data_IF_722995102627
#
_entry.id   IF_722995102627
#
_cell.length_a   1.000
_cell.length_b   1.000
_cell.length_c   1.000
_cell.angle_alpha   90.00
_cell.angle_beta   90.00
_cell.angle_gamma   90.00
#
_symmetry.space_group_name_H-M   'P 1'
#
loop_
_entity.id
_entity.type
_entity.pdbx_description
1 polymer ?
#
# COMPACT_ATOMS: atom_id res chain seq x y z
N UNK A 1 -9.56 34.83 -26.54
CA UNK A 1 -9.68 35.18 -25.63
C UNK A 1 -8.38 34.73 -24.95
N UNK A 2 -7.08 35.59 -24.40
CA UNK A 2 -5.79 34.83 -24.36
C UNK A 2 -5.92 34.43 -23.11
N UNK A 3 -5.07 33.14 -22.06
CA UNK A 3 -5.59 33.43 -20.63
C UNK A 3 -5.15 34.17 -20.05
N UNK A 4 -4.60 34.98 -20.70
CA UNK A 4 -4.01 36.58 -19.83
C UNK A 4 -5.15 37.05 -19.56
N UNK A 5 -5.65 37.11 -20.56
CA UNK A 5 -7.34 38.24 -20.33
C UNK A 5 -8.46 37.55 -19.47
N UNK A 6 -8.07 36.47 -18.44
CA UNK A 6 -9.38 36.05 -17.95
C UNK A 6 -9.05 36.31 -16.33
N UNK A 7 -10.28 37.06 -15.91
CA UNK A 7 -9.55 37.16 -14.38
C UNK A 7 -10.65 36.07 -13.28
N UNK A 8 -10.16 35.57 -12.58
CA UNK A 8 -11.40 34.88 -11.72
C UNK A 8 -12.19 35.66 -10.93
N UNK A 9 -13.97 35.72 -10.34
CA UNK A 9 -14.35 36.55 -9.85
C UNK A 9 -15.38 35.62 -8.82
N UNK A 10 -15.88 35.96 -7.81
CA UNK A 10 -16.54 35.54 -6.74
C UNK A 10 -17.87 35.78 -6.91
N UNK A 11 -18.44 35.61 -6.60
CA UNK A 11 -20.06 36.03 -6.95
C UNK A 11 -20.63 35.79 -5.02
N UNK A 12 -20.95 37.27 -5.08
CA UNK A 12 -21.36 37.38 -3.46
C UNK A 12 -22.76 37.65 -3.69
N UNK A 13 -23.13 38.25 -4.14
CA UNK A 13 -24.71 38.39 -4.69
C UNK A 13 -25.19 38.13 -5.91
N UNK A 14 -26.81 38.01 -6.50
CA UNK A 14 -26.39 37.30 -7.63
C UNK A 14 -26.21 38.56 -8.76
N UNK A 15 -25.61 38.64 -9.98
CA UNK A 15 -25.21 39.55 -10.88
C UNK A 15 -24.19 40.43 -10.05
N UNK A 16 -23.43 40.44 -9.09
CA UNK A 16 -22.48 41.26 -8.54
C UNK A 16 -20.87 40.06 -8.26
N UNK A 17 -20.26 40.35 -8.95
CA UNK A 17 -18.69 39.68 -8.67
C UNK A 17 -17.88 40.36 -7.86
N UNK A 18 -17.03 39.72 -6.92
CA UNK A 18 -15.22 40.21 -6.83
C UNK A 18 -14.56 39.76 -7.54
N UNK A 19 -13.95 40.54 -8.23
CA UNK A 19 -12.81 39.91 -8.86
C UNK A 19 -11.21 39.43 -8.08
N UNK A 20 -10.70 38.69 -8.23
CA UNK A 20 -9.27 38.64 -7.06
C UNK A 20 -8.60 38.71 -8.08
N UNK A 21 -7.87 39.15 -8.03
CA UNK A 21 -6.08 39.55 -8.78
C UNK A 21 -5.06 38.44 -7.62
N UNK A 22 -3.88 38.25 -8.23
CA UNK A 22 -2.69 37.49 -7.47
C UNK A 22 -2.10 37.62 -6.16
N UNK A 23 -2.62 39.11 -5.96
CA UNK A 23 -2.17 39.64 -5.10
C UNK A 23 -3.35 39.16 -3.76
N UNK A 24 -4.37 39.53 -3.71
CA UNK A 24 -5.06 38.95 -2.97
C UNK A 24 -5.18 37.32 -2.60
N UNK A 25 -4.75 36.77 -3.45
CA UNK A 25 -3.99 35.15 -3.56
C UNK A 25 -3.11 34.82 -2.19
N UNK A 26 -2.23 36.46 -2.54
CA UNK A 26 -1.00 35.73 -1.72
C UNK A 26 -1.05 36.91 -0.01
N UNK A 27 -2.35 37.49 0.00
CA UNK A 27 -2.67 38.03 0.78
C UNK A 27 -3.46 37.12 2.22
N UNK A 28 -4.17 36.24 1.42
CA UNK A 28 -4.34 34.57 2.42
C UNK A 28 -3.99 34.17 3.44
N UNK A 29 -4.42 34.56 4.54
CA UNK A 29 -3.45 33.90 5.68
C UNK A 29 -3.27 32.53 5.66
N UNK A 30 -2.86 31.60 4.75
CA UNK A 30 -2.56 30.37 5.32
C UNK A 30 -0.94 30.48 5.46
N UNK A 31 -0.74 29.44 6.27
CA UNK A 31 0.60 29.29 6.91
C UNK A 31 1.62 28.71 6.18
N UNK A 32 0.86 28.03 5.34
CA UNK A 32 1.26 27.00 4.22
C UNK A 32 1.50 27.60 2.90
N UNK A 33 1.68 28.66 2.48
CA UNK A 33 2.09 29.45 1.59
C UNK A 33 3.31 28.99 1.08
N UNK A 34 3.41 27.77 0.11
CA UNK A 34 4.54 27.22 -0.47
C UNK A 34 5.66 26.44 0.07
N UNK A 35 4.83 26.21 1.32
CA UNK A 35 5.05 24.72 2.58
C UNK A 35 5.10 23.47 2.41
N UNK A 36 5.61 22.83 3.23
CA UNK A 36 4.72 21.28 3.24
C UNK A 36 4.93 21.77 4.63
N UNK A 37 3.23 21.59 5.43
CA UNK A 37 2.84 21.44 7.15
C UNK A 37 2.83 20.41 7.52
N UNK A 38 3.95 19.75 7.93
CA UNK A 38 3.56 18.46 8.80
C UNK A 38 3.39 18.79 9.90
N UNK A 39 1.92 18.03 10.16
CA UNK A 39 0.47 18.20 11.21
C UNK A 39 0.71 16.91 12.57
N UNK A 40 0.81 15.86 12.12
CA UNK A 40 1.58 14.74 12.76
C UNK A 40 2.20 13.37 12.17
N UNK A 41 2.76 12.34 12.72
CA UNK A 41 3.40 10.97 12.44
C UNK A 41 2.46 10.25 12.83
N UNK A 42 1.82 9.64 11.83
CA UNK A 42 1.27 8.29 12.32
C UNK A 42 2.12 6.44 11.70
N UNK A 43 1.49 5.45 12.02
CA UNK A 43 1.79 4.35 11.36
C UNK A 43 1.98 4.33 10.08
N UNK A 44 2.76 3.83 9.29
CA UNK A 44 2.87 3.44 7.80
C UNK A 44 1.78 2.53 7.45
N UNK A 45 1.14 1.98 8.35
CA UNK A 45 0.28 0.82 7.77
C UNK A 45 -0.92 1.06 6.86
N UNK A 46 -0.84 0.20 5.68
CA UNK A 46 -1.73 0.83 4.51
C UNK A 46 -3.01 0.56 4.91
N UNK A 47 -3.54 -0.21 5.83
CA UNK A 47 -4.95 -0.50 6.51
C UNK A 47 -5.41 0.73 7.09
N UNK A 48 -4.81 1.28 7.65
CA UNK A 48 -5.06 2.37 9.09
C UNK A 48 -5.56 3.69 8.62
N UNK A 49 -5.12 3.93 7.26
CA UNK A 49 -5.43 4.99 6.68
C UNK A 49 -6.26 4.79 5.19
N UNK A 50 -6.32 3.51 4.59
CA UNK A 50 -7.37 3.06 3.93
C UNK A 50 -6.92 3.82 2.27
N UNK A 51 -7.03 2.75 1.51
CA UNK A 51 -7.06 3.04 0.02
C UNK A 51 -8.03 3.98 -0.54
N UNK A 52 -9.26 4.20 0.38
CA UNK A 52 -9.99 5.18 0.77
C UNK A 52 -10.41 6.98 0.56
N UNK A 53 -8.60 7.30 0.63
CA UNK A 53 -8.87 8.41 0.55
C UNK A 53 -7.60 9.44 -0.27
N UNK A 54 -7.07 8.36 -0.86
CA UNK A 54 -6.05 8.43 -1.72
C UNK A 54 -6.57 9.19 -3.32
N UNK A 55 -6.10 10.22 -3.64
CA UNK A 55 -6.61 10.94 -4.63
C UNK A 55 -5.12 10.99 -5.77
N UNK A 56 -3.78 11.10 -5.13
CA UNK A 56 -3.15 11.55 -6.54
C UNK A 56 -1.81 11.01 -5.92
N UNK A 57 -0.77 10.79 -6.25
CA UNK A 57 0.50 10.38 -5.54
C UNK A 57 2.14 11.66 -6.51
N UNK A 58 2.52 12.10 -6.26
CA UNK A 58 4.03 12.69 -6.69
C UNK A 58 5.01 12.59 -5.89
N UNK A 59 6.01 12.15 -6.61
CA UNK A 59 7.87 12.13 -5.93
C UNK A 59 7.85 13.39 -5.87
N UNK A 60 8.76 13.38 -4.63
CA UNK A 60 9.35 15.00 -4.23
C UNK A 60 10.86 14.94 -4.63
N UNK A 61 11.34 16.00 -5.00
CA UNK A 61 12.84 16.16 -5.05
C UNK A 61 12.64 17.07 -4.37
N UNK A 62 14.23 17.36 -3.04
CA UNK A 62 14.13 18.39 -2.16
C UNK A 62 15.58 19.43 -2.95
N UNK A 63 15.08 20.25 -2.88
CA UNK A 63 16.00 21.64 -2.96
C UNK A 63 17.43 21.72 -2.06
N UNK A 64 18.56 22.33 -3.02
CA UNK A 64 19.82 22.26 -2.19
C UNK A 64 19.65 22.40 -0.87
N UNK A 65 19.18 23.27 -0.27
CA UNK A 65 19.05 24.39 0.90
C UNK A 65 18.77 23.18 1.68
N UNK A 66 17.61 22.22 1.63
CA UNK A 66 16.97 21.42 2.35
C UNK A 66 17.17 19.89 1.93
N UNK A 67 18.42 19.77 1.30
CA UNK A 67 18.49 18.41 0.95
C UNK A 67 19.21 16.98 2.38
N UNK A 68 19.72 17.80 3.44
CA UNK A 68 20.90 17.04 4.34
C UNK A 68 19.14 16.81 5.68
N UNK A 69 18.15 17.72 5.70
CA UNK A 69 17.07 17.66 6.45
C UNK A 69 15.69 16.14 5.90
N UNK A 70 15.99 16.91 4.50
CA UNK A 70 15.24 15.83 3.30
C UNK A 70 15.44 14.54 3.96
N UNK A 71 16.32 14.11 3.69
CA UNK A 71 17.25 12.89 3.96
C UNK A 71 17.20 11.89 5.03
N UNK A 72 17.32 13.32 6.20
CA UNK A 72 17.01 13.19 8.07
C UNK A 72 16.00 12.39 8.06
N UNK A 73 14.81 13.27 7.41
CA UNK A 73 13.82 12.81 7.77
C UNK A 73 12.69 11.64 7.37
N UNK A 74 13.21 11.59 5.77
CA UNK A 74 12.98 9.93 5.42
C UNK A 74 13.61 8.41 5.91
N UNK A 75 14.60 9.51 6.66
CA UNK A 75 15.61 7.82 7.54
C UNK A 75 15.00 7.83 9.04
N UNK A 76 14.29 8.67 9.66
CA UNK A 76 13.66 8.32 10.79
C UNK A 76 12.65 8.21 10.53
N UNK A 77 11.07 8.44 9.29
CA UNK A 77 10.10 7.93 8.67
C UNK A 77 10.08 6.15 8.60
N UNK A 78 11.75 5.99 7.51
CA UNK A 78 11.73 4.57 7.28
C UNK A 78 12.30 3.46 8.47
N UNK A 79 12.89 4.27 9.21
CA UNK A 79 13.37 3.12 10.48
C UNK A 79 12.35 3.23 11.50
N UNK A 80 11.34 3.94 11.81
CA UNK A 80 10.08 3.91 12.71
C UNK A 80 8.82 3.78 12.40
N UNK A 81 8.77 3.61 10.85
CA UNK A 81 7.53 3.00 9.87
C UNK A 81 6.77 3.73 10.10
N UNK A 82 6.96 5.09 10.37
CA UNK A 82 5.91 6.10 10.12
C UNK A 82 5.50 6.75 9.09
N UNK A 83 4.60 7.47 8.69
CA UNK A 83 4.06 8.46 7.61
C UNK A 83 3.82 10.05 8.24
N UNK A 84 3.79 10.92 7.69
CA UNK A 84 3.67 12.32 7.85
C UNK A 84 2.02 12.85 7.35
N UNK A 85 1.45 13.32 8.23
CA UNK A 85 0.52 13.74 8.03
C UNK A 85 0.83 15.07 7.42
N UNK A 86 0.32 15.69 6.06
CA UNK A 86 0.68 17.27 6.44
C UNK A 86 -0.06 17.73 5.46
N UNK A 87 -0.59 19.06 5.42
CA UNK A 87 -1.23 20.02 4.79
C UNK A 87 -0.17 20.79 3.63
N UNK A 88 -0.56 20.94 2.58
CA UNK A 88 -0.07 21.15 1.16
C UNK A 88 -0.85 22.46 0.78
N UNK A 89 -0.35 23.23 -0.05
CA UNK A 89 -0.49 23.94 -0.92
C UNK A 89 -0.21 23.64 -2.10
N UNK A 90 -1.15 23.08 -3.39
CA UNK A 90 -1.12 23.08 -4.58
C UNK A 90 -2.21 23.88 -5.61
N UNK A 91 -1.06 24.71 -5.84
CA UNK A 91 -1.35 25.30 -7.05
C UNK A 91 -2.36 26.62 -6.48
N UNK A 92 -3.88 26.69 -6.04
CA UNK A 92 -4.24 27.45 -5.30
C UNK A 92 -5.17 27.02 -4.56
N UNK A 93 -4.55 25.94 -3.72
CA UNK A 93 -5.51 25.15 -3.30
C UNK A 93 -5.07 24.41 -1.72
N UNK A 94 -5.25 24.51 -0.73
CA UNK A 94 -5.02 23.73 0.65
C UNK A 94 -4.79 22.36 0.12
N UNK A 95 -4.52 21.46 0.59
CA UNK A 95 -4.56 19.66 0.01
C UNK A 95 -4.49 19.09 1.43
N UNK A 96 -5.22 18.30 2.48
CA UNK A 96 -4.10 17.10 2.52
C UNK A 96 -3.07 16.07 2.12
N UNK A 97 -2.36 15.63 2.91
CA UNK A 97 -1.62 14.57 2.09
C UNK A 97 -0.70 13.96 3.54
N UNK A 98 -0.32 12.83 3.07
CA UNK A 98 0.75 11.79 3.51
C UNK A 98 1.41 11.81 2.50
N UNK A 99 2.96 11.86 3.62
CA UNK A 99 4.45 11.90 2.89
C UNK A 99 4.83 10.81 4.03
N UNK A 100 5.62 9.87 2.74
CA UNK A 100 6.06 8.23 3.35
C UNK A 100 7.43 8.57 2.36
N UNK A 101 8.37 7.72 3.02
CA UNK A 101 9.60 7.21 2.47
C UNK A 101 9.12 6.25 1.48
N UNK A 102 10.08 6.32 0.32
CA UNK A 102 9.63 5.88 -0.46
C UNK A 102 10.93 5.65 -1.90
N UNK A 103 11.57 4.40 -1.44
CA UNK A 103 12.93 4.43 -2.62
C UNK A 103 13.78 4.92 -2.12
N UNK A 104 14.34 5.38 -3.34
CA UNK A 104 15.65 7.19 -2.82
C UNK A 104 14.90 8.03 -2.46
N UNK A 105 13.87 8.58 -2.82
CA UNK A 105 13.23 9.42 -2.27
C UNK A 105 12.03 9.49 -1.76
N UNK A 106 10.86 10.59 -1.28
CA UNK A 106 9.63 10.33 -0.35
C UNK A 106 8.20 10.40 -1.47
N UNK A 107 7.34 9.93 -0.93
CA UNK A 107 6.06 10.06 -2.10
C UNK A 107 5.20 10.49 -0.50
N UNK A 108 4.73 11.83 -1.69
CA UNK A 108 3.71 12.82 -1.32
C UNK A 108 2.17 12.01 -2.18
N UNK A 109 1.63 11.71 -0.99
CA UNK A 109 0.01 11.38 -1.63
C UNK A 109 -1.12 12.28 -0.95
N UNK A 110 -1.63 12.86 -2.06
CA UNK A 110 -2.62 13.94 -1.59
C UNK A 110 -3.87 13.20 -1.19
N UNK A 111 -4.51 13.36 -0.15
CA UNK A 111 -5.71 13.01 0.36
C UNK A 111 -6.89 13.47 0.08
N UNK A 112 -7.77 12.90 -0.25
CA UNK A 112 -9.24 13.48 0.18
C UNK A 112 -9.90 14.00 1.52
N UNK A 113 -10.38 14.76 1.61
CA UNK A 113 -10.92 15.54 2.64
C UNK A 113 -11.85 15.06 3.36
N UNK A 114 -12.39 14.39 4.57
CA UNK A 114 -13.61 13.45 4.92
C UNK A 114 -14.32 13.76 4.66
N UNK A 115 -14.83 15.19 4.17
CA UNK A 115 -16.23 15.53 3.38
C UNK A 115 -16.10 15.55 2.05
N UNK A 116 -15.40 15.13 1.58
CA UNK A 116 -14.59 14.98 0.32
C UNK A 116 -15.21 13.27 -0.16
N UNK A 117 -15.44 12.50 0.57
CA UNK A 117 -15.49 11.16 0.41
C UNK A 117 -17.06 10.49 1.43
N UNK A 118 -17.56 10.00 0.56
CA UNK A 118 -19.51 9.73 0.53
C UNK A 118 -18.79 8.31 1.97
N UNK A 119 -19.99 8.75 2.72
CA UNK A 119 -20.03 8.16 3.55
C UNK A 119 -20.93 6.64 3.66
N UNK A 120 -20.12 5.54 4.25
CA UNK A 120 -20.75 4.23 3.78
C UNK A 120 -22.73 4.37 4.51
N UNK A 121 -22.75 5.15 5.82
CA UNK A 121 -24.10 5.25 6.01
C UNK A 121 -24.98 5.84 4.86
N UNK A 122 -24.50 6.07 4.19
CA UNK A 122 -25.14 6.65 2.54
C UNK A 122 -25.63 6.03 1.50
N UNK A 123 -24.73 4.91 1.98
CA UNK A 123 -25.36 3.37 0.90
C UNK A 123 -26.69 2.81 1.66
N UNK A 124 -27.04 2.39 0.09
CA UNK A 124 -28.60 1.37 0.49
C UNK A 124 -28.07 0.32 0.46
N UNK A 125 -27.02 -0.40 1.37
CA UNK A 125 -26.39 -1.49 1.27
C UNK A 125 -27.63 -2.55 2.03
N UNK A 126 -27.45 -4.15 1.79
CA UNK A 126 -28.75 -4.59 2.27
C UNK A 126 -27.72 -5.10 4.00
N UNK A 127 -28.51 -5.18 5.12
CA UNK A 127 -28.67 -5.80 6.11
C UNK A 127 -28.54 -7.76 6.17
N UNK A 128 -28.73 -7.74 5.07
CA UNK A 128 -28.63 -9.21 5.07
C UNK A 128 -27.25 -10.52 5.56
N UNK A 129 -27.38 -10.95 6.35
CA UNK A 129 -26.17 -11.63 6.34
C UNK A 129 -26.17 -13.23 5.63
N UNK A 130 -25.25 -14.17 4.46
CA UNK A 130 -25.21 -15.05 3.62
C UNK A 130 -24.25 -15.44 4.54
N UNK A 131 -24.96 -17.07 5.13
CA UNK A 131 -24.22 -18.10 5.30
C UNK A 131 -23.92 -18.87 4.19
N UNK A 132 -22.19 -19.25 3.83
CA UNK A 132 -22.13 -19.71 2.47
C UNK A 132 -21.48 -21.14 2.63
N UNK A 133 -22.01 -22.45 1.81
CA UNK A 133 -21.39 -23.94 2.22
C UNK A 133 -19.87 -23.65 2.16
N UNK A 134 -19.12 -24.55 3.06
CA UNK A 134 -18.07 -24.78 2.90
C UNK A 134 -17.30 -25.42 1.51
N UNK A 135 -17.97 -25.90 1.36
CA UNK A 135 -17.58 -26.30 -0.39
C UNK A 135 -17.83 -25.21 -1.53
N UNK A 136 -18.55 -24.12 -1.32
CA UNK A 136 -19.06 -22.94 -2.02
C UNK A 136 -17.68 -22.17 -2.03
N UNK A 137 -17.19 -21.58 -0.79
CA UNK A 137 -16.11 -21.47 -0.14
C UNK A 137 -15.03 -21.80 -1.02
N UNK A 138 -14.56 -22.96 -0.85
CA UNK A 138 -13.66 -23.45 -1.08
C UNK A 138 -13.59 -24.08 -2.80
N UNK A 139 -14.49 -23.73 -3.75
CA UNK A 139 -14.67 -22.96 -5.40
C UNK A 139 -14.21 -22.06 -5.31
N UNK A 140 -14.43 -21.24 -4.66
CA UNK A 140 -14.26 -19.70 -5.12
C UNK A 140 -12.97 -19.62 -4.86
N UNK A 141 -11.87 -19.95 -3.60
CA UNK A 141 -11.07 -19.74 -3.32
C UNK A 141 -9.97 -20.58 -4.42
N UNK A 142 -10.43 -21.47 -4.83
CA UNK A 142 -9.47 -22.00 -6.28
C UNK A 142 -9.68 -21.43 -7.11
N UNK A 143 -10.39 -20.68 -7.27
CA UNK A 143 -10.93 -19.82 -9.04
C UNK A 143 -9.91 -18.47 -8.47
N UNK A 144 -9.95 -17.98 -7.20
CA UNK A 144 -9.10 -16.95 -6.84
C UNK A 144 -7.59 -17.07 -6.99
N UNK A 145 -7.58 -18.39 -6.47
CA UNK A 145 -5.90 -18.84 -6.72
C UNK A 145 -5.48 -19.34 -8.02
N UNK A 146 -6.36 -19.67 -9.18
CA UNK A 146 -5.75 -19.93 -10.55
C UNK A 146 -5.87 -18.53 -11.23
N UNK A 147 -6.32 -16.97 -10.60
CA UNK A 147 -6.08 -15.56 -11.15
C UNK A 147 -5.33 -15.17 -10.46
N UNK A 148 -5.11 -15.31 -9.18
CA UNK A 148 -3.87 -14.67 -8.59
C UNK A 148 -3.03 -14.74 -8.72
N UNK A 149 -1.79 -13.54 -9.78
CA UNK A 149 -0.62 -13.13 -9.61
C UNK A 149 -0.37 -11.96 -9.49
N UNK A 150 0.99 -11.17 -9.69
CA UNK A 150 1.31 -10.09 -9.65
C UNK A 150 1.42 -9.03 -10.08
N UNK A 151 1.21 -7.47 -9.73
CA UNK A 151 0.84 -6.50 -10.29
C UNK A 151 2.10 -6.05 -11.49
N UNK A 152 2.48 -6.33 -12.36
CA UNK A 152 3.36 -5.28 -13.31
C UNK A 152 2.60 -4.34 -13.35
N UNK A 153 2.52 -2.99 -13.27
CA UNK A 153 1.86 -1.99 -13.96
C UNK A 153 2.87 -1.73 -15.29
N UNK A 154 3.88 -1.82 -15.76
CA UNK A 154 4.11 -2.03 -17.46
C UNK A 154 3.03 -2.72 -18.35
N UNK A 155 2.73 -3.89 -17.84
CA UNK A 155 1.93 -4.92 -18.53
C UNK A 155 0.82 -4.30 -19.15
N UNK A 156 0.26 -3.38 -18.74
CA UNK A 156 -1.47 -2.80 -18.50
C UNK A 156 -1.17 -1.60 -19.89
N UNK A 157 -2.10 -1.27 -20.18
CA UNK A 157 -1.84 -0.48 -21.47
C UNK A 157 -3.27 0.21 -21.48
N UNK A 158 -3.20 1.19 -21.76
CA UNK A 158 -4.70 2.20 -22.09
C UNK A 158 -5.05 2.00 -23.50
N UNK A 159 -5.99 1.34 -23.56
CA UNK A 159 -6.53 0.91 -25.13
C UNK A 159 -6.86 1.63 -25.47
N UNK A 160 -7.56 2.55 -25.05
CA UNK A 160 -7.95 4.03 -25.60
C UNK A 160 -7.53 5.05 -25.89
N UNK A 161 -6.35 5.47 -25.33
CA UNK A 161 -5.16 6.31 -26.31
C UNK A 161 -4.86 5.21 -27.58
N UNK A 162 -4.44 4.27 -27.51
CA UNK A 162 -3.54 3.43 -28.13
C UNK A 162 -4.61 3.21 -29.82
N UNK A 163 -6.33 3.18 -29.30
CA UNK A 163 -6.59 3.45 -30.48
C UNK A 163 -7.30 4.85 -30.93
N UNK A 164 -7.22 5.69 -30.18
CA UNK A 164 -7.46 6.74 -30.56
C UNK A 164 -6.10 7.39 -30.69
N UNK A 165 -5.22 7.13 -31.12
CA UNK A 165 -3.75 7.08 -31.64
C UNK A 165 -3.74 6.93 -33.17
N UNK A 166 -4.12 5.53 -33.10
CA UNK A 166 -4.08 4.96 -34.40
C UNK A 166 -5.26 5.90 -35.81
N UNK A 167 -6.05 6.17 -34.86
CA UNK A 167 -7.37 7.32 -35.32
C UNK A 167 -6.75 8.42 -36.14
N UNK A 168 -5.57 9.07 -34.78
CA UNK A 168 -5.18 10.15 -35.30
C UNK A 168 -3.97 10.39 -36.61
N UNK A 169 -3.59 9.40 -36.91
CA UNK A 169 -2.91 8.52 -37.13
C UNK A 169 -3.09 8.39 -38.64
N UNK A 170 -4.17 7.76 -38.90
CA UNK A 170 -5.12 7.60 -40.13
C UNK A 170 -5.63 8.77 -40.85
N UNK A 171 -6.20 9.74 -39.69
CA UNK A 171 -6.52 10.87 -40.38
C UNK A 171 -5.27 11.95 -40.99
N UNK A 172 -4.12 12.08 -40.10
CA UNK A 172 -3.04 12.61 -40.73
C UNK A 172 -2.12 12.32 -42.05
N UNK A 173 -2.20 10.82 -41.87
CA UNK A 173 -1.90 9.94 -43.38
C UNK A 173 -3.06 10.28 -44.56
N UNK A 174 -4.40 10.94 -44.29
CA UNK A 174 -4.78 10.95 -45.27
C UNK A 174 -6.37 9.68 -45.91
N UNK A 175 -5.72 8.78 -44.64
CA UNK A 175 -6.47 7.51 -44.86
C UNK A 175 -7.70 7.26 -43.97
N UNK A 176 -8.60 6.48 -44.36
CA UNK A 176 -10.01 6.22 -43.31
C UNK A 176 -9.53 5.66 -42.19
N UNK A 177 -9.89 6.25 -41.02
CA UNK A 177 -9.31 5.33 -40.12
C UNK A 177 -10.30 3.84 -39.95
N UNK A 178 -10.01 3.15 -40.19
CA UNK A 178 -9.85 1.11 -40.25
C UNK A 178 -10.26 1.53 -38.46
N UNK A 179 -11.39 1.09 -38.15
CA UNK A 179 -11.87 0.46 -36.59
C UNK A 179 -11.38 -0.82 -36.93
N UNK A 180 -9.81 -0.66 -35.78
CA UNK A 180 -9.41 -2.10 -35.58
C UNK A 180 -10.59 -3.13 -34.81
N UNK A 181 -10.59 -4.16 -35.60
CA UNK A 181 -11.91 -5.08 -35.10
C UNK A 181 -11.03 -5.63 -33.98
N UNK A 182 -12.00 -5.14 -32.42
CA UNK A 182 -11.80 -5.61 -31.37
C UNK A 182 -11.34 -7.29 -31.60
N UNK A 183 -9.89 -7.73 -31.33
CA UNK A 183 -10.22 -9.42 -31.42
C UNK A 183 -10.77 -9.34 -30.11
N UNK A 184 -11.86 -10.22 -30.48
CA UNK A 184 -12.40 -10.81 -29.39
C UNK A 184 -11.49 -12.02 -28.82
N UNK A 185 -10.76 -11.82 -27.55
CA UNK A 185 -10.42 -13.04 -27.04
C UNK A 185 -10.90 -13.74 -26.79
N UNK A 186 -10.90 -15.44 -27.81
CA UNK A 186 -11.62 -16.33 -27.57
C UNK A 186 -11.73 -16.61 -26.64
N UNK A 187 -13.22 -17.36 -25.50
CA UNK A 187 -13.49 -17.09 -24.12
C UNK A 187 -12.86 -18.72 -23.89
N UNK A 188 -11.65 -19.21 -24.99
CA UNK A 188 -11.26 -20.63 -24.66
C UNK A 188 -10.64 -21.16 -22.92
N UNK A 189 -9.89 -19.76 -22.49
CA UNK A 189 -8.90 -20.36 -21.20
C UNK A 189 -9.93 -20.27 -20.18
N UNK A 190 -11.40 -19.86 -19.93
CA UNK A 190 -12.28 -19.57 -18.61
C UNK A 190 -12.67 -21.19 -19.07
N UNK A 191 -13.36 -21.54 -20.01
CA UNK A 191 -14.13 -23.07 -19.94
C UNK A 191 -13.30 -23.75 -19.92
N UNK A 192 -12.33 -24.01 -20.07
CA UNK A 192 -11.03 -25.15 -19.60
C UNK A 192 -11.01 -25.34 -18.06
N UNK A 193 -10.63 -24.35 -17.43
CA UNK A 193 -11.19 -24.20 -16.06
C UNK A 193 -12.16 -24.57 -15.39
N UNK A 194 -13.24 -23.88 -15.84
CA UNK A 194 -14.26 -24.88 -15.06
C UNK A 194 -15.02 -26.14 -15.85
N UNK A 195 -13.91 -26.89 -16.58
CA UNK A 195 -14.05 -28.39 -16.69
C UNK A 195 -13.40 -28.92 -15.83
N UNK A 196 -12.18 -27.95 -15.53
CA UNK A 196 -11.17 -28.82 -14.22
C UNK A 196 -11.91 -28.84 -13.11
N UNK A 197 -12.17 -27.63 -12.99
CA UNK A 197 -13.33 -27.65 -11.39
C UNK A 197 -14.00 -28.56 -11.46
N UNK A 198 -15.22 -28.45 -12.77
CA UNK A 198 -16.25 -29.63 -12.33
C UNK A 198 -15.99 -30.83 -12.15
N UNK A 199 -14.60 -31.18 -12.77
CA UNK A 199 -14.01 -32.41 -12.66
C UNK A 199 -13.34 -32.73 -10.89
N UNK A 200 -13.14 -31.91 -10.65
CA UNK A 200 -12.57 -32.05 -9.34
C UNK A 200 -13.54 -32.12 -8.26
N UNK A 201 -14.92 -31.82 -8.35
CA UNK A 201 -16.31 -31.35 -7.52
C UNK A 201 -16.94 -33.30 -8.18
N UNK A 202 -16.67 -33.47 -8.93
CA UNK A 202 -17.62 -34.95 -9.17
C UNK A 202 -16.77 -36.10 -8.62
N UNK A 203 -14.96 -35.39 -9.05
CA UNK A 203 -14.64 -36.48 -8.21
C UNK A 203 -14.42 -36.76 -6.59
N UNK A 204 -14.91 -35.40 -6.16
CA UNK A 204 -14.76 -35.20 -4.20
C UNK A 204 -16.43 -35.22 -3.90
N UNK A 205 -17.39 -35.82 -5.03
CA UNK A 205 -18.65 -36.01 -4.59
C UNK A 205 -18.45 -37.77 -4.75
N UNK A 206 -18.07 -38.46 -5.78
CA UNK A 206 -17.73 -39.87 -5.32
C UNK A 206 -16.81 -40.30 -4.35
N UNK A 207 -15.55 -39.59 -4.31
CA UNK A 207 -15.38 -39.84 -2.96
C UNK A 207 -16.00 -39.74 -1.19
N UNK A 208 -16.92 -39.24 -1.63
CA UNK A 208 -17.68 -39.02 -0.21
C UNK A 208 -19.18 -40.36 -0.53
N UNK A 209 -19.03 -40.92 -1.69
CA UNK A 209 -20.20 -41.61 -1.99
C UNK A 209 -19.58 -42.95 -1.34
N UNK A 210 -18.68 -43.46 -2.25
CA UNK A 210 -17.57 -44.65 -1.75
C UNK A 210 -17.20 -44.48 -0.18
N UNK A 211 -17.71 -43.92 0.58
CA UNK A 211 -17.39 -44.10 2.06
C UNK A 211 -18.84 -43.97 3.17
N UNK A 212 -19.68 -44.19 2.09
CA UNK A 212 -21.42 -44.33 2.93
C UNK A 212 -22.15 -46.39 2.57
N UNK A 213 -20.88 -46.71 2.33
CA UNK A 213 -21.24 -48.45 2.61
C UNK A 213 -20.79 -49.23 3.23
N UNK A 214 -21.89 -49.74 4.69
CA UNK A 214 -21.57 -50.29 5.72
C UNK A 214 -21.71 -51.89 5.76
N UNK A 215 -20.84 -52.45 5.24
CA UNK A 215 -20.75 -53.93 5.22
C UNK A 215 -19.54 -54.57 6.10
N UNK A 216 -19.82 -55.94 6.59
CA UNK A 216 -19.73 -55.88 7.96
C UNK A 216 -18.72 -56.80 8.86
N UNK A 217 -18.71 -56.20 9.96
CA UNK A 217 -17.66 -56.66 11.05
C UNK A 217 -17.48 -57.73 11.20
N UNK A 218 -15.83 -57.95 11.11
CA UNK A 218 -15.42 -59.27 11.54
C UNK A 218 -13.75 -59.00 12.37
N UNK A 219 -14.42 -59.00 13.64
CA UNK A 219 -13.53 -58.77 15.07
C UNK A 219 -11.75 -59.68 14.94
N UNK A 220 -10.61 -59.06 14.60
CA UNK A 220 -9.65 -59.81 15.38
C UNK A 220 -8.78 -59.00 16.32
N UNK A 221 -8.42 -58.30 17.52
CA UNK A 221 -7.50 -57.38 17.95
C UNK A 221 -6.22 -57.66 17.81
N UNK A 222 -5.17 -57.10 17.80
CA UNK A 222 -3.80 -57.03 19.16
C UNK A 222 -3.31 -55.90 19.64
N UNK A 223 -3.20 -55.48 20.87
CA UNK A 223 -2.62 -54.66 21.01
C UNK A 223 -1.60 -54.36 21.45
N UNK A 224 -0.26 -53.62 20.89
CA UNK A 224 0.97 -53.50 21.38
C UNK A 224 1.06 -52.39 22.20
N UNK A 225 1.42 -51.69 23.09
CA UNK A 225 1.62 -50.72 23.97
C UNK A 225 3.37 -50.57 23.91
N UNK A 226 4.37 -49.76 23.91
CA UNK A 226 5.61 -50.65 23.91
C UNK A 226 6.58 -49.84 25.44
N UNK A 227 7.64 -50.75 25.59
CA UNK A 227 8.66 -50.08 26.27
C UNK A 227 10.11 -51.27 26.49
N UNK A 228 10.97 -50.66 27.13
CA UNK A 228 12.26 -50.48 26.09
C UNK A 228 13.57 -51.75 26.63
N UNK A 229 14.38 -51.00 26.05
CA UNK A 229 16.13 -51.65 26.69
C UNK A 229 16.79 -50.63 26.93
N UNK A 230 17.19 -50.58 28.24
CA UNK A 230 18.69 -50.26 28.37
C UNK A 230 20.21 -51.24 28.27
N UNK A 231 21.00 -50.74 28.80
CA UNK A 231 21.81 -49.87 29.30
C UNK A 231 23.54 -50.53 28.59
N UNK A 232 23.95 -49.17 28.91
CA UNK A 232 25.60 -49.39 28.60
C UNK A 232 26.37 -48.23 29.29
N UNK A 233 27.42 -48.32 30.40
CA UNK A 233 27.84 -47.16 31.07
C UNK A 233 29.41 -47.47 30.76
N UNK A 234 30.24 -46.69 30.59
CA UNK A 234 31.46 -45.65 31.54
C UNK A 234 32.21 -44.92 30.46
N UNK A 235 32.35 -43.86 30.92
CA UNK A 235 32.75 -43.21 32.19
C UNK A 235 34.63 -42.96 32.04
N UNK A 236 34.70 -41.68 31.91
CA UNK A 236 36.13 -40.71 32.66
C UNK A 236 35.73 -39.22 32.28
N UNK A 237 35.31 -38.68 33.31
CA UNK A 237 36.11 -38.14 34.50
C UNK A 237 36.98 -37.16 33.96
N UNK A 238 38.18 -36.07 33.65
CA UNK A 238 37.51 -35.13 34.94
C UNK A 238 39.14 -33.64 34.42
N UNK A 239 38.59 -32.71 34.76
CA UNK A 239 39.03 -31.33 35.37
C UNK A 239 39.64 -30.66 34.18
N UNK A 240 39.01 -29.46 33.93
CA UNK A 240 39.05 -28.16 35.03
C UNK A 240 40.44 -27.23 34.86
N UNK A 241 40.52 -26.48 34.72
CA UNK A 241 41.71 -25.16 34.88
C UNK A 241 41.89 -24.01 34.04
N UNK A 242 41.11 -22.68 34.09
CA UNK A 242 41.39 -21.77 34.04
C UNK A 242 42.59 -21.13 35.32
N UNK A 243 43.32 -20.06 35.37
CA UNK A 243 43.23 -18.81 34.36
C UNK A 243 44.97 -18.11 34.52
N UNK A 244 44.57 -17.31 34.02
CA UNK A 244 45.33 -16.03 34.26
C UNK A 244 46.87 -15.18 33.68
N UNK A 245 46.60 -14.17 33.45
CA UNK A 245 46.92 -12.47 33.72
C UNK A 245 47.34 -11.69 32.66
N UNK A 246 47.17 -10.50 32.77
CA UNK A 246 47.47 -9.36 33.08
C UNK A 246 48.21 -8.50 32.63
N UNK A 247 47.86 -7.22 32.60
CA UNK A 247 48.06 -6.03 32.88
C UNK A 247 48.29 -5.16 31.99
N UNK A 248 47.96 -3.65 32.08
CA UNK A 248 48.27 -2.33 32.60
C UNK A 248 47.55 -1.18 31.95
N UNK A 249 47.01 -0.73 32.85
CA UNK A 249 46.90 0.91 33.25
C UNK A 249 47.19 2.21 32.73
N UNK A 250 46.35 3.24 32.67
CA UNK A 250 46.21 4.48 33.36
C UNK A 250 45.08 5.42 33.26
N UNK A 251 44.96 6.41 34.48
CA UNK A 251 44.01 7.46 34.66
C UNK A 251 44.72 8.51 33.99
N UNK A 252 43.48 9.46 33.86
CA UNK A 252 44.01 10.77 34.15
C UNK A 252 42.67 11.75 33.88
N UNK A 253 42.23 12.19 34.60
CA UNK A 253 40.82 13.42 34.17
C UNK A 253 42.50 14.50 35.49
N UNK A 254 42.12 15.93 35.50
CA UNK A 254 41.49 16.92 36.07
C UNK A 254 41.30 18.29 35.24
N UNK A 255 39.85 19.19 35.56
CA UNK A 255 40.16 20.49 36.20
C UNK A 255 40.16 21.54 35.88
N UNK A 256 39.15 22.63 35.73
CA UNK A 256 39.45 23.57 35.58
C UNK A 256 39.42 24.76 34.28
N UNK A 257 38.55 25.59 34.08
CA UNK A 257 37.67 26.64 34.90
C UNK A 257 36.89 28.05 34.55
N UNK A 258 35.88 28.29 35.01
CA UNK A 258 35.07 29.40 34.99
C UNK A 258 35.22 30.25 34.36
N UNK A 259 34.31 31.18 33.21
CA UNK A 259 34.38 32.70 33.51
C UNK A 259 33.36 32.89 32.82
N UNK A 260 32.17 33.97 33.91
CA UNK A 260 31.03 34.94 33.69
C UNK A 260 31.55 35.99 32.63
N UNK A 261 30.53 36.32 31.76
CA UNK A 261 30.41 37.90 31.44
C UNK A 261 28.70 37.77 31.28
N UNK A 262 28.20 38.61 31.92
CA UNK A 262 26.94 40.09 31.59
C UNK A 262 27.65 40.78 30.99
N UNK A 263 26.69 41.03 30.07
CA UNK A 263 26.00 42.83 30.16
C UNK A 263 26.30 42.79 28.86
N UNK A 264 25.03 43.64 28.30
CA UNK A 264 24.12 44.48 28.68
C UNK A 264 22.33 43.97 28.25
#
# INVERSE_FOLDING_TARGET
IQRSDTVRGFEYSKGKYVVIDEGDFDSVPLKTVRAIEIELFVEADRDAHGANFVRQAYYIEPEPVGRKAFYLLKSVLADEGLSAICKIVLKDREALASLNPYSKTMLLTTLYWPDEVRSVEDLDLPDEEFEFKPAEKKMAQLLVSAMKGEFEADSYKDEYREALMAVLEAKVSGQPAEQRATTSDEPTKITDLMKVLEASVAAARQSRTAAADPGPEKAAGRQKKPTPLAAGRKASRTKEAVPGSATATAKSEPKRQERRRKTA
#
